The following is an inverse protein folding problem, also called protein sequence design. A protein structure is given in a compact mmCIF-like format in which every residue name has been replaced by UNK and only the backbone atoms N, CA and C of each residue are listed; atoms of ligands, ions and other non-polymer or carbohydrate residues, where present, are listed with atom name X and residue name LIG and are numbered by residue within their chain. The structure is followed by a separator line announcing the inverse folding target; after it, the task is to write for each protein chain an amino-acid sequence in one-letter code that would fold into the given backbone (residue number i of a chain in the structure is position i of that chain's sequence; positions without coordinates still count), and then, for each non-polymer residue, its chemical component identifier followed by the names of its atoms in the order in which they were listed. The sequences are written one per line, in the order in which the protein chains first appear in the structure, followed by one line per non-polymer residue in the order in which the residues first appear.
data_IF_680179869327
#
_entry.id   IF_680179869327
#
_cell.length_a   1.000
_cell.length_b   1.000
_cell.length_c   1.000
_cell.angle_alpha   90.00
_cell.angle_beta   90.00
_cell.angle_gamma   90.00
#
_symmetry.space_group_name_H-M   'P 1'
#
loop_
_entity.id
_entity.type
_entity.pdbx_description
1 polymer ?
#
# COMPACT_ATOMS: atom_id res chain seq x y z
N UNK A 1 -9.69 52.41 -82.10
CA UNK A 1 -9.82 53.27 -80.64
C UNK A 1 -9.82 51.40 -79.95
N UNK A 2 -9.02 50.40 -79.26
CA UNK A 2 -9.06 49.74 -78.70
C UNK A 2 -7.89 49.70 -77.55
N UNK A 3 -8.77 49.31 -76.50
CA UNK A 3 -8.73 49.23 -74.95
C UNK A 3 -7.35 48.78 -74.74
N UNK A 4 -6.99 49.44 -73.37
CA UNK A 4 -5.39 49.66 -73.16
C UNK A 4 -6.27 49.28 -71.61
N UNK A 5 -6.76 47.57 -71.41
CA UNK A 5 -7.17 47.03 -70.24
C UNK A 5 -7.08 45.37 -69.68
N UNK A 6 -5.61 44.94 -70.25
CA UNK A 6 -5.35 43.47 -70.22
C UNK A 6 -4.11 43.19 -69.08
N UNK A 7 -3.23 44.67 -68.61
CA UNK A 7 -2.05 44.10 -67.60
C UNK A 7 -1.91 44.51 -66.44
N UNK A 8 -2.41 44.11 -65.86
CA UNK A 8 -2.33 44.43 -64.15
C UNK A 8 -3.23 42.98 -63.71
N UNK A 9 -2.93 42.43 -63.97
CA UNK A 9 -3.66 41.18 -63.15
C UNK A 9 -2.81 39.71 -63.36
N UNK A 10 -1.67 39.96 -63.79
CA UNK A 10 -0.21 38.89 -63.52
C UNK A 10 0.12 38.57 -62.31
N UNK A 11 0.70 39.80 -61.55
CA UNK A 11 1.66 39.42 -60.34
C UNK A 11 0.98 39.39 -59.01
N UNK A 12 -0.24 38.92 -59.13
CA UNK A 12 -0.80 38.75 -57.47
C UNK A 12 -0.76 37.21 -57.32
N UNK A 13 -1.11 36.32 -58.66
CA UNK A 13 -1.24 35.55 -58.09
C UNK A 13 0.46 34.50 -57.69
N UNK A 14 1.30 34.80 -58.34
CA UNK A 14 2.31 33.95 -57.94
C UNK A 14 2.83 35.24 -56.91
N UNK A 15 2.91 36.10 -56.14
CA UNK A 15 3.21 36.41 -54.70
C UNK A 15 2.12 36.00 -53.86
N UNK A 16 0.80 35.53 -53.97
CA UNK A 16 -0.26 34.55 -53.18
C UNK A 16 0.04 33.58 -53.25
N UNK A 17 0.85 32.31 -54.01
CA UNK A 17 0.90 31.53 -53.97
C UNK A 17 2.77 30.98 -53.07
N UNK A 18 3.40 32.21 -53.42
CA UNK A 18 4.62 32.32 -52.58
C UNK A 18 4.45 32.41 -50.98
N UNK A 19 3.73 32.97 -50.67
CA UNK A 19 3.40 33.30 -49.73
C UNK A 19 2.64 32.57 -48.74
N UNK A 20 1.45 31.76 -49.30
CA UNK A 20 1.36 30.47 -48.85
C UNK A 20 2.09 29.28 -48.85
N UNK A 21 3.07 29.49 -49.65
CA UNK A 21 4.15 28.26 -49.49
C UNK A 21 5.02 28.95 -48.23
N UNK A 22 5.37 30.02 -48.35
CA UNK A 22 6.27 30.61 -46.84
C UNK A 22 5.66 30.66 -45.06
N UNK A 23 4.28 30.28 -45.24
CA UNK A 23 3.77 30.26 -44.45
C UNK A 23 3.02 28.62 -43.66
N UNK A 24 3.34 27.92 -45.19
CA UNK A 24 3.36 25.78 -44.75
C UNK A 24 5.17 25.63 -43.85
N UNK A 25 5.84 26.68 -44.60
CA UNK A 25 7.04 26.14 -44.33
C UNK A 25 7.69 27.12 -43.02
N UNK A 26 6.52 27.80 -42.19
CA UNK A 26 7.34 28.69 -40.87
C UNK A 26 6.11 28.59 -40.17
N UNK A 27 5.08 27.83 -40.17
CA UNK A 27 4.24 27.02 -39.50
C UNK A 27 4.71 25.73 -38.83
N UNK A 28 5.33 26.39 -37.68
CA UNK A 28 5.78 25.21 -36.76
C UNK A 28 5.83 23.96 -37.03
N UNK A 29 7.17 23.81 -37.65
CA UNK A 29 7.49 22.29 -37.60
C UNK A 29 7.82 21.54 -36.19
N UNK A 30 6.73 22.04 -35.30
CA UNK A 30 7.19 20.24 -34.07
C UNK A 30 7.05 19.05 -34.83
N UNK A 31 8.44 18.41 -34.45
CA UNK A 31 8.98 17.51 -35.08
C UNK A 31 7.85 16.49 -34.33
N UNK A 32 7.38 15.78 -35.03
CA UNK A 32 6.37 14.81 -34.85
C UNK A 32 6.54 14.03 -32.68
N UNK A 33 5.52 13.93 -32.24
CA UNK A 33 5.94 13.50 -30.55
C UNK A 33 6.84 12.46 -30.78
N UNK A 34 7.63 12.42 -30.01
CA UNK A 34 8.75 11.18 -29.44
C UNK A 34 8.34 10.24 -28.56
N UNK A 35 7.59 9.44 -28.83
CA UNK A 35 6.91 8.05 -27.77
C UNK A 35 7.50 8.04 -26.79
N UNK A 36 8.88 7.64 -26.63
CA UNK A 36 9.51 7.60 -26.06
C UNK A 36 9.64 8.87 -24.74
N UNK A 37 9.81 10.13 -25.45
CA UNK A 37 9.80 11.32 -24.67
C UNK A 37 8.82 11.12 -23.82
N UNK A 38 7.71 11.28 -23.90
CA UNK A 38 6.38 11.53 -23.68
C UNK A 38 6.23 10.69 -22.60
N UNK A 39 6.17 9.75 -22.88
CA UNK A 39 6.35 8.05 -22.12
C UNK A 39 7.22 7.99 -20.63
N UNK A 40 8.32 8.59 -20.82
CA UNK A 40 9.39 8.63 -19.97
C UNK A 40 9.31 9.46 -18.59
N UNK A 41 8.51 10.91 -19.59
CA UNK A 41 8.49 12.02 -18.89
C UNK A 41 7.33 11.75 -17.81
N UNK A 42 6.08 11.22 -18.42
CA UNK A 42 5.03 10.81 -17.78
C UNK A 42 5.05 9.40 -16.31
N UNK A 43 6.21 8.98 -16.54
CA UNK A 43 6.12 7.86 -15.73
C UNK A 43 7.41 8.38 -14.74
N UNK A 44 8.19 9.21 -15.10
CA UNK A 44 9.14 9.82 -13.79
C UNK A 44 8.27 10.64 -13.40
N UNK A 45 7.47 11.38 -13.60
CA UNK A 45 6.17 11.76 -12.84
C UNK A 45 5.66 11.28 -12.11
N UNK A 46 5.10 10.30 -12.55
CA UNK A 46 4.76 8.89 -11.24
C UNK A 46 5.18 8.38 -10.56
N UNK A 47 6.09 8.38 -11.13
CA UNK A 47 7.60 7.91 -9.66
C UNK A 47 7.82 8.64 -8.47
N UNK A 48 8.01 10.12 -9.00
CA UNK A 48 8.09 10.69 -7.94
C UNK A 48 7.06 11.53 -7.23
N UNK A 49 5.60 11.18 -7.72
CA UNK A 49 4.75 11.55 -7.05
C UNK A 49 4.19 9.81 -6.06
N UNK A 50 5.20 9.22 -6.06
CA UNK A 50 4.21 7.74 -5.64
C UNK A 50 5.29 7.26 -4.67
N UNK A 51 7.24 8.02 -5.03
CA UNK A 51 7.53 7.40 -3.97
C UNK A 51 7.70 8.70 -2.42
N UNK A 52 7.35 9.54 -2.52
CA UNK A 52 7.12 10.31 -1.16
C UNK A 52 5.90 9.51 -0.05
N UNK A 53 4.79 9.17 -1.15
CA UNK A 53 3.73 7.83 -0.33
C UNK A 53 4.01 6.92 0.21
N UNK A 54 5.00 6.04 -0.04
CA UNK A 54 5.57 4.81 -0.21
C UNK A 54 6.06 5.08 1.61
N UNK A 55 7.17 6.47 1.16
CA UNK A 55 8.37 6.99 2.71
C UNK A 55 6.94 6.68 3.38
N UNK A 56 6.09 7.78 3.09
CA UNK A 56 4.94 7.84 4.60
C UNK A 56 4.57 6.42 4.96
N UNK A 57 4.38 5.38 4.36
CA UNK A 57 3.71 4.19 4.52
C UNK A 57 4.40 3.43 5.64
N UNK A 58 5.65 3.35 4.55
CA UNK A 58 7.13 2.82 5.64
C UNK A 58 7.12 3.80 7.14
N UNK A 59 7.16 5.15 7.15
CA UNK A 59 6.89 5.40 8.08
C UNK A 59 5.75 5.40 9.32
N UNK A 60 4.34 5.48 8.44
CA UNK A 60 3.54 4.67 10.02
C UNK A 60 3.42 3.27 9.65
N UNK A 61 3.84 2.25 9.39
CA UNK A 61 3.99 0.91 9.04
C UNK A 61 5.57 0.61 11.15
N UNK A 62 6.33 1.28 10.37
CA UNK A 62 7.68 1.57 11.98
C UNK A 62 7.08 2.28 13.15
N UNK A 63 5.83 2.88 12.91
CA UNK A 63 5.12 3.19 14.46
C UNK A 63 4.38 2.08 14.65
N UNK A 64 3.54 1.40 13.84
CA UNK A 64 2.67 0.22 14.04
C UNK A 64 3.28 -0.92 14.55
N UNK A 65 4.78 -1.01 14.06
CA UNK A 65 5.33 -2.45 14.74
C UNK A 65 5.85 -1.85 16.31
N UNK A 66 6.25 -0.51 15.93
CA UNK A 66 6.87 -0.48 17.64
C UNK A 66 5.67 -0.63 19.22
N UNK A 67 4.32 -0.27 18.00
CA UNK A 67 3.55 -0.35 19.38
C UNK A 67 2.90 -1.43 19.48
N UNK A 68 2.81 -2.70 18.48
CA UNK A 68 2.65 -3.89 18.36
C UNK A 68 3.58 -4.52 19.45
N UNK A 69 4.96 -4.36 18.88
CA UNK A 69 6.03 -5.02 19.58
C UNK A 69 5.95 -4.59 21.76
N UNK A 70 5.46 -3.24 21.41
CA UNK A 70 5.30 -2.88 23.17
C UNK A 70 4.02 -3.39 23.83
N UNK A 71 3.13 -4.27 23.16
CA UNK A 71 1.94 -4.80 23.69
C UNK A 71 2.82 -6.28 23.73
N UNK A 72 3.59 -7.02 22.99
CA UNK A 72 4.27 -8.17 23.10
C UNK A 72 4.02 -9.26 21.97
N UNK A 73 3.47 -8.32 20.89
CA UNK A 73 2.89 -8.91 19.71
C UNK A 73 4.72 -9.09 18.96
N UNK A 74 4.92 -10.56 18.28
CA UNK A 74 5.90 -11.14 17.56
C UNK A 74 5.79 -10.21 16.33
N UNK A 75 6.56 -9.38 15.84
CA UNK A 75 7.24 -8.69 14.44
C UNK A 75 7.57 -8.45 13.70
N UNK A 76 8.94 -9.53 14.16
CA UNK A 76 10.14 -10.05 13.54
C UNK A 76 10.32 -10.34 12.40
N UNK A 77 9.52 -10.76 11.70
CA UNK A 77 9.41 -10.91 10.37
C UNK A 77 8.76 -9.79 9.10
N UNK A 78 7.98 -9.00 9.95
CA UNK A 78 7.46 -7.92 9.86
C UNK A 78 8.64 -6.58 9.45
N UNK A 79 9.37 -6.58 10.66
CA UNK A 79 10.32 -5.92 10.64
C UNK A 79 11.53 -5.55 10.04
N UNK A 80 11.97 -7.48 9.24
CA UNK A 80 12.43 -7.44 8.44
C UNK A 80 12.53 -6.92 7.31
N UNK A 81 11.32 -6.96 6.65
CA UNK A 81 10.36 -6.88 5.53
C UNK A 81 10.44 -5.34 5.32
N UNK A 82 10.54 -4.58 6.64
CA UNK A 82 10.43 -3.16 6.75
C UNK A 82 11.82 -2.43 6.55
N UNK A 83 12.70 -2.86 7.20
CA UNK A 83 14.13 -2.61 6.94
C UNK A 83 14.52 -2.63 5.79
N UNK A 84 14.18 -3.75 5.36
CA UNK A 84 14.59 -4.07 3.30
C UNK A 84 13.82 -2.83 2.42
N UNK A 85 12.76 -2.73 2.68
CA UNK A 85 12.23 -1.70 2.10
C UNK A 85 13.16 0.06 1.70
N UNK A 86 13.81 -0.01 2.88
CA UNK A 86 14.18 1.15 2.71
C UNK A 86 15.93 1.40 1.84
N UNK A 87 16.32 -0.08 1.61
CA UNK A 87 17.20 -0.58 0.78
C UNK A 87 16.30 -0.41 -0.90
N UNK A 88 15.42 -0.73 -0.89
CA UNK A 88 14.76 -0.38 -2.56
C UNK A 88 14.52 0.59 -2.54
N UNK A 89 13.88 1.67 -1.66
CA UNK A 89 13.78 2.90 -1.88
C UNK A 89 15.26 3.47 -2.28
N UNK A 90 16.28 3.47 -1.69
CA UNK A 90 17.76 3.78 -2.01
C UNK A 90 17.91 3.50 -3.47
N UNK A 91 17.25 1.98 -3.46
CA UNK A 91 17.84 2.10 -5.28
C UNK A 91 16.84 2.79 -6.36
N UNK A 92 15.70 2.86 -5.96
CA UNK A 92 14.93 3.30 -6.59
C UNK A 92 14.61 4.73 -6.88
N UNK A 93 15.43 5.48 -5.87
CA UNK A 93 15.79 6.95 -5.77
C UNK A 93 17.17 7.04 -6.93
N UNK A 94 18.17 6.16 -6.71
CA UNK A 94 19.44 5.98 -7.55
C UNK A 94 18.70 5.85 -9.25
N UNK A 95 17.95 4.40 -9.31
CA UNK A 95 17.21 4.57 -10.82
C UNK A 95 16.34 5.52 -11.49
N UNK A 96 15.91 6.29 -10.49
CA UNK A 96 14.83 7.57 -11.20
C UNK A 96 15.85 8.85 -11.23
N UNK A 97 17.21 8.92 -10.77
CA UNK A 97 17.83 9.99 -10.50
C UNK A 97 18.64 9.67 -12.03
N UNK A 98 18.62 8.45 -12.70
CA UNK A 98 19.59 8.13 -13.66
C UNK A 98 18.47 8.17 -14.93
N UNK A 99 17.24 8.00 -14.87
CA UNK A 99 16.41 8.57 -15.29
C UNK A 99 16.40 9.69 -16.31
N UNK A 100 16.06 10.43 -15.03
CA UNK A 100 16.43 11.85 -14.77
C UNK A 100 17.46 12.30 -16.34
N UNK A 101 18.78 11.71 -15.73
CA UNK A 101 19.99 12.05 -16.81
C UNK A 101 19.74 11.69 -17.89
N UNK A 102 19.14 10.53 -18.31
CA UNK A 102 18.96 10.55 -19.51
C UNK A 102 17.69 11.17 -20.16
N UNK A 103 17.19 11.30 -19.46
CA UNK A 103 15.95 12.65 -20.06
C UNK A 103 16.67 13.58 -20.41
N UNK A 104 17.38 14.25 -19.83
CA UNK A 104 17.94 15.77 -19.65
C UNK A 104 18.87 15.61 -20.62
N UNK A 105 19.47 14.41 -21.06
CA UNK A 105 20.60 14.28 -22.00
C UNK A 105 19.97 13.90 -23.24
N UNK A 106 18.37 13.88 -23.40
CA UNK A 106 17.76 13.89 -24.44
C UNK A 106 17.85 12.42 -25.09
N UNK A 107 18.20 11.44 -24.65
CA UNK A 107 18.19 9.91 -24.64
C UNK A 107 17.05 9.26 -24.18
N UNK A 108 15.98 9.41 -25.03
CA UNK A 108 14.54 9.03 -24.51
C UNK A 108 14.37 7.63 -24.34
N UNK A 109 14.85 7.07 -24.72
CA UNK A 109 15.11 5.52 -24.88
C UNK A 109 15.69 5.06 -23.61
N UNK A 110 16.80 5.41 -23.09
CA UNK A 110 17.13 4.88 -21.96
C UNK A 110 16.66 5.22 -20.78
N UNK A 111 16.21 6.88 -21.01
CA UNK A 111 15.31 7.22 -19.96
C UNK A 111 14.07 6.56 -19.50
N UNK A 112 13.29 6.08 -21.06
CA UNK A 112 12.08 5.11 -20.39
C UNK A 112 12.40 3.95 -20.37
N UNK A 113 13.30 3.18 -20.47
CA UNK A 113 13.28 1.93 -20.09
C UNK A 113 13.98 1.93 -18.61
N UNK A 114 14.70 2.81 -18.04
CA UNK A 114 14.88 3.06 -16.75
C UNK A 114 13.79 3.48 -15.99
N UNK A 115 13.17 4.52 -16.20
CA UNK A 115 11.84 5.20 -15.22
C UNK A 115 10.77 3.77 -15.46
N UNK A 116 10.45 2.84 -16.48
CA UNK A 116 9.67 1.72 -16.37
C UNK A 116 10.07 0.61 -15.20
N UNK A 117 11.52 0.38 -15.74
CA UNK A 117 11.76 -0.92 -14.59
C UNK A 117 11.74 0.24 -13.35
N UNK A 118 11.83 1.07 -12.89
CA UNK A 118 11.87 1.79 -11.93
C UNK A 118 10.22 1.51 -11.16
N UNK A 119 9.59 2.11 -12.24
CA UNK A 119 8.36 1.88 -11.45
C UNK A 119 7.50 0.28 -11.34
N UNK A 120 8.02 -0.70 -11.97
CA UNK A 120 8.19 -2.22 -11.72
C UNK A 120 8.51 -2.16 -10.01
N UNK A 121 9.77 -1.86 -10.35
CA UNK A 121 10.59 -2.08 -8.63
C UNK A 121 9.69 -1.28 -7.41
N UNK A 122 9.05 0.06 -7.75
CA UNK A 122 8.02 0.96 -6.81
C UNK A 122 6.87 -0.09 -6.41
N UNK A 123 6.07 -0.54 -7.59
CA UNK A 123 4.83 -1.48 -7.45
C UNK A 123 4.85 -2.44 -6.82
N UNK A 124 5.98 -3.36 -6.85
CA UNK A 124 6.61 -4.60 -6.20
C UNK A 124 6.83 -4.11 -4.57
N UNK A 125 7.49 -2.82 -4.26
CA UNK A 125 7.59 -2.33 -2.84
C UNK A 125 6.26 -1.87 -2.46
N UNK A 126 5.39 -1.20 -3.33
CA UNK A 126 4.22 -1.07 -2.52
C UNK A 126 3.08 -1.89 -2.22
N UNK A 127 3.61 -2.91 -3.37
CA UNK A 127 2.69 -4.77 -2.66
C UNK A 127 2.85 -5.23 -1.78
N UNK A 128 4.62 -5.83 -1.55
CA UNK A 128 5.11 -6.27 -0.03
C UNK A 128 4.35 -5.24 1.06
N UNK A 129 4.21 -3.47 1.10
CA UNK A 129 4.13 -2.99 2.45
C UNK A 129 2.77 -3.36 2.90
N UNK A 130 2.01 -3.49 1.40
CA UNK A 130 0.54 -3.62 1.59
C UNK A 130 0.29 -4.51 2.39
N UNK A 131 1.15 -5.76 2.11
CA UNK A 131 0.78 -7.19 2.65
C UNK A 131 1.56 -7.31 4.21
N UNK A 132 2.54 -6.51 4.31
CA UNK A 132 2.67 -6.38 5.38
C UNK A 132 1.98 -5.72 6.44
N UNK A 133 1.42 -4.63 6.09
CA UNK A 133 0.42 -4.16 6.88
C UNK A 133 -0.80 -4.79 7.20
N UNK A 134 -1.44 -5.97 6.19
CA UNK A 134 -2.53 -6.22 6.30
C UNK A 134 -2.07 -7.70 7.55
N UNK A 135 -0.47 -8.11 7.29
CA UNK A 135 0.06 -9.05 8.05
C UNK A 135 0.04 -8.50 10.04
N UNK A 136 -0.18 -7.12 10.02
CA UNK A 136 0.15 -6.55 11.41
C UNK A 136 -0.52 -6.36 11.87
N UNK A 137 -2.12 -5.97 10.71
CA UNK A 137 -3.05 -6.12 11.26
C UNK A 137 -3.84 -7.35 12.13
N UNK A 138 -3.72 -8.45 10.92
CA UNK A 138 -3.97 -9.85 11.75
C UNK A 138 -3.11 -10.49 12.82
N UNK A 139 -2.06 -10.29 12.88
CA UNK A 139 -1.57 -10.61 14.13
C UNK A 139 -1.28 -9.55 15.52
N UNK A 140 -2.17 -8.36 15.16
CA UNK A 140 -3.04 -7.68 16.64
C UNK A 140 -4.05 -8.30 17.18
N UNK A 141 -4.88 -8.36 15.59
CA UNK A 141 -6.09 -8.92 16.16
C UNK A 141 -6.04 -9.93 16.62
N UNK A 142 -5.21 -11.33 16.55
CA UNK A 142 -5.34 -12.22 17.11
C UNK A 142 -4.48 -11.94 18.35
N UNK A 143 -3.27 -11.28 19.03
CA UNK A 143 -2.65 -11.06 20.38
C UNK A 143 -4.03 -10.33 20.90
N UNK A 144 -5.31 -9.36 20.53
CA UNK A 144 -6.07 -8.74 21.21
C UNK A 144 -7.07 -10.17 21.53
N UNK A 145 -7.39 -10.56 20.93
CA UNK A 145 -8.05 -11.85 21.21
C UNK A 145 -7.64 -13.06 22.47
N UNK A 146 -6.42 -13.34 22.16
CA UNK A 146 -6.00 -14.01 23.19
C UNK A 146 -5.76 -13.47 24.55
N UNK A 147 -5.27 -12.10 24.26
CA UNK A 147 -5.29 -10.86 26.30
C UNK A 147 -6.59 -10.94 27.01
N UNK A 148 -7.85 -11.29 25.68
CA UNK A 148 -9.28 -10.68 26.17
C UNK A 148 -9.37 -12.33 26.89
N UNK A 149 -8.69 -13.44 26.17
CA UNK A 149 -9.18 -14.54 26.13
C UNK A 149 -8.37 -15.06 28.12
N UNK A 150 -6.81 -14.59 28.34
CA UNK A 150 -6.21 -14.65 29.14
C UNK A 150 -6.62 -13.36 30.79
N UNK A 151 -7.39 -12.46 29.97
CA UNK A 151 -8.33 -11.78 31.38
C UNK A 151 -9.31 -12.56 31.91
N UNK A 152 -10.25 -12.93 31.18
CA UNK A 152 -11.63 -12.97 31.72
C UNK A 152 -11.27 -15.03 32.51
N UNK A 153 -9.96 -15.57 31.67
CA UNK A 153 -9.61 -16.73 32.41
C UNK A 153 -9.33 -16.52 34.05
N UNK A 154 -8.41 -15.17 33.91
CA UNK A 154 -7.89 -14.65 35.75
C UNK A 154 -9.07 -14.30 36.17
N UNK A 155 -9.77 -13.49 35.72
CA UNK A 155 -11.20 -13.56 36.43
C UNK A 155 -11.91 -14.53 36.53
N UNK A 156 -11.96 -15.39 35.82
CA UNK A 156 -12.97 -16.73 35.95
C UNK A 156 -11.78 -17.55 37.54
N UNK A 157 -10.68 -17.46 36.98
CA UNK A 157 -10.33 -18.06 38.58
C UNK A 157 -10.35 -17.31 39.80
N UNK A 158 -9.93 -16.10 39.73
CA UNK A 158 -10.85 -15.15 40.93
C UNK A 158 -12.50 -15.60 41.25
N UNK A 159 -13.20 -15.59 40.50
CA UNK A 159 -14.64 -15.91 40.96
C UNK A 159 -14.80 -17.37 41.51
N UNK A 160 -14.25 -18.28 40.83
CA UNK A 160 -14.01 -19.37 41.47
C UNK A 160 -13.52 -19.46 43.08
N UNK A 161 -12.72 -19.11 43.26
CA UNK A 161 -11.71 -18.67 44.61
C UNK A 161 -13.30 -18.03 45.40
N UNK A 162 -14.09 -16.74 45.16
CA UNK A 162 -14.82 -16.44 45.80
C UNK A 162 -16.16 -17.19 45.60
N UNK A 163 -16.61 -18.06 44.74
CA UNK A 163 -17.62 -19.04 45.24
C UNK A 163 -17.13 -20.09 46.34
N UNK A 164 -16.16 -20.63 46.09
CA UNK A 164 -15.11 -21.51 47.23
C UNK A 164 -15.13 -21.01 48.70
N UNK A 165 -15.26 -20.01 48.64
CA UNK A 165 -15.26 -18.93 50.09
C UNK A 165 -16.97 -18.65 50.36
N UNK A 166 -17.89 -18.37 49.88
CA UNK A 166 -19.06 -18.20 49.81
C UNK A 166 -19.40 -19.49 50.71
N UNK A 167 -19.40 -20.61 49.67
CA UNK A 167 -19.93 -22.08 50.04
C UNK A 167 -19.07 -22.49 51.50
N UNK A 168 -17.99 -21.97 51.85
CA UNK A 168 -16.92 -22.40 53.47
C UNK A 168 -18.03 -21.52 54.31
N UNK A 169 -19.09 -20.43 53.70
CA UNK A 169 -19.73 -19.49 54.60
C UNK A 169 -21.15 -19.97 54.80
N UNK A 170 -21.11 -21.33 53.94
CA UNK A 170 -22.89 -21.61 53.82
C UNK A 170 -23.86 -21.20 52.88
N UNK A 171 -23.61 -20.48 51.79
CA UNK A 171 -24.28 -19.95 50.67
C UNK A 171 -24.18 -20.95 49.83
N UNK A 172 -25.15 -20.85 48.93
CA UNK A 172 -25.90 -21.98 48.32
C UNK A 172 -25.18 -20.96 46.48
N UNK A 173 -24.21 -21.57 46.02
CA UNK A 173 -23.87 -21.05 44.82
C UNK A 173 -23.86 -21.89 43.36
N UNK A 174 -24.82 -22.97 43.40
CA UNK A 174 -25.30 -23.79 42.71
C UNK A 174 -25.90 -23.53 41.38
N UNK A 175 -26.45 -22.08 40.88
CA UNK A 175 -26.31 -21.37 39.75
C UNK A 175 -25.16 -20.92 39.51
N UNK A 176 -24.46 -20.03 40.23
CA UNK A 176 -23.01 -19.34 39.97
C UNK A 176 -22.54 -20.53 39.22
N UNK A 177 -22.14 -21.84 39.94
CA UNK A 177 -21.38 -22.52 39.02
C UNK A 177 -21.65 -22.91 38.25
N UNK A 178 -23.20 -23.16 37.49
CA UNK A 178 -23.46 -23.44 36.18
C UNK A 178 -23.27 -22.29 35.25
N UNK A 179 -23.22 -20.94 35.24
CA UNK A 179 -22.62 -19.87 34.72
C UNK A 179 -21.36 -19.92 34.34
N UNK A 180 -20.52 -20.72 35.62
CA UNK A 180 -19.10 -20.75 35.26
C UNK A 180 -18.36 -21.91 34.62
N UNK A 181 -19.15 -23.26 34.51
CA UNK A 181 -19.12 -24.00 33.40
C UNK A 181 -19.40 -23.60 32.08
N UNK A 182 -20.59 -22.72 31.55
CA UNK A 182 -21.05 -21.96 30.21
C UNK A 182 -19.62 -21.43 29.84
N UNK A 183 -19.22 -20.53 31.45
CA UNK A 183 -18.16 -19.13 30.21
C UNK A 183 -16.64 -20.51 30.12
N UNK A 184 -16.68 -21.91 30.79
CA UNK A 184 -15.18 -22.63 30.16
C UNK A 184 -15.82 -22.93 29.01
N UNK A 185 -16.97 -23.19 28.47
CA UNK A 185 -17.40 -23.91 27.05
C UNK A 185 -16.86 -22.78 26.09
N UNK A 186 -17.41 -21.22 26.86
CA UNK A 186 -16.96 -20.32 25.52
C UNK A 186 -15.49 -20.62 25.64
N UNK A 187 -14.82 -20.80 26.73
CA UNK A 187 -13.09 -20.47 26.51
C UNK A 187 -12.76 -21.65 25.39
N UNK A 188 -13.01 -22.49 25.52
CA UNK A 188 -13.28 -23.39 24.10
C UNK A 188 -12.93 -22.91 22.95
N UNK A 189 -14.53 -22.59 22.81
CA UNK A 189 -14.95 -22.02 21.39
C UNK A 189 -14.24 -20.87 21.34
N UNK A 190 -13.60 -19.81 22.04
CA UNK A 190 -12.54 -18.81 21.67
C UNK A 190 -11.29 -19.44 21.44
N UNK A 191 -10.15 -20.21 21.93
CA UNK A 191 -9.10 -21.37 21.72
C UNK A 191 -9.09 -21.47 20.43
N UNK A 192 -10.57 -21.78 19.97
CA UNK A 192 -10.56 -23.01 18.86
C UNK A 192 -10.71 -21.36 17.47
N UNK A 193 -11.31 -20.39 17.63
CA UNK A 193 -11.41 -19.29 17.02
C UNK A 193 -9.49 -18.56 16.81
N UNK A 194 -8.82 -18.94 17.86
CA UNK A 194 -7.62 -18.52 17.82
C UNK A 194 -6.71 -19.55 16.85
N UNK A 195 -7.53 -21.21 16.84
CA UNK A 195 -6.33 -21.89 16.69
C UNK A 195 -6.57 -21.61 14.45
N UNK A 196 -8.08 -21.42 14.72
CA UNK A 196 -8.72 -20.76 13.32
C UNK A 196 -7.74 -19.61 12.41
N UNK A 197 -7.91 -18.57 13.29
CA UNK A 197 -7.03 -17.47 13.07
C UNK A 197 -5.58 -17.28 12.65
N UNK A 198 -4.98 -18.38 13.54
CA UNK A 198 -3.43 -18.86 13.14
C UNK A 198 -3.29 -19.73 12.29
N UNK A 199 -4.19 -20.92 12.15
CA UNK A 199 -4.21 -21.55 10.37
C UNK A 199 -4.30 -20.36 9.29
N UNK A 200 -5.54 -19.66 9.33
CA UNK A 200 -5.29 -18.37 8.26
C UNK A 200 -4.21 -17.55 7.69
N UNK A 201 -3.55 -17.30 9.42
CA UNK A 201 -2.35 -16.36 8.79
C UNK A 201 -1.46 -17.28 8.60
N UNK A 202 -1.38 -18.15 8.56
CA UNK A 202 -0.17 -18.90 8.13
C UNK A 202 -0.08 -19.16 6.27
N UNK A 203 -1.44 -19.20 5.75
CA UNK A 203 -1.88 -18.91 4.67
C UNK A 203 -2.30 -17.73 4.26
N UNK A 204 -1.64 -16.84 4.58
CA UNK A 204 -1.82 -15.62 4.65
C UNK A 204 -3.16 -14.79 4.34
N UNK A 205 -4.17 -15.19 4.15
CA UNK A 205 -5.39 -14.89 4.16
C UNK A 205 -5.69 -13.81 5.30
N UNK A 206 -5.09 -13.08 5.64
CA UNK A 206 -5.16 -11.80 6.25
C UNK A 206 -6.82 -11.28 6.98
N UNK A 207 -7.89 -11.01 5.41
CA UNK A 207 -9.10 -10.79 5.98
C UNK A 207 -9.84 -11.84 6.47
N UNK A 208 -9.59 -13.23 6.29
CA UNK A 208 -10.14 -14.32 7.25
C UNK A 208 -9.43 -13.79 9.03
N UNK A 209 -8.96 -13.97 9.00
CA UNK A 209 -8.36 -13.59 10.21
C UNK A 209 -8.97 -12.16 11.15
N UNK A 210 -8.96 -11.35 10.37
CA UNK A 210 -9.37 -10.20 10.86
C UNK A 210 -11.18 -10.76 11.08
N UNK A 211 -12.17 -11.10 10.04
CA UNK A 211 -13.34 -11.64 10.43
C UNK A 211 -13.23 -12.74 11.47
N UNK A 212 -12.65 -13.27 11.68
CA UNK A 212 -13.14 -14.63 12.40
C UNK A 212 -12.58 -13.76 14.36
N UNK A 213 -11.47 -12.45 13.82
CA UNK A 213 -11.34 -11.78 15.31
C UNK A 213 -12.42 -11.08 15.92
N UNK A 214 -12.87 -10.43 15.09
CA UNK A 214 -14.32 -9.47 15.03
C UNK A 214 -15.26 -10.27 15.99
N UNK A 215 -15.94 -11.81 15.21
CA UNK A 215 -16.69 -13.18 15.98
C UNK A 215 -15.99 -13.24 17.06
N UNK A 216 -14.77 -13.20 17.72
CA UNK A 216 -14.13 -13.82 18.52
C UNK A 216 -14.44 -12.88 20.23
N UNK A 217 -14.23 -11.61 19.62
CA UNK A 217 -14.66 -10.64 20.23
C UNK A 217 -16.09 -9.98 21.14
N UNK A 218 -17.13 -11.06 19.73
CA UNK A 218 -18.80 -10.54 20.09
C UNK A 218 -19.17 -11.54 21.76
#
# INVERSE_FOLDING_TARGET
MESLCAKQYRSWSVVLAVVILAVFLSGCGESPPDPNKDSANSTIYTIEDTLPKIRSQITSLNQGIAIAESNGVDVTEIRAVVTNADSKIRSIESNLSSAKSFYDSRDYNSANTTAQATLIDLRELQDDLNQVADRLRALTAIHNVENTIATLRANHLSLEEQIATAESEGVDTTEVKKYLANLNNTFSGADKKIADMNHCLKSENYDSVISISSEANT
#
